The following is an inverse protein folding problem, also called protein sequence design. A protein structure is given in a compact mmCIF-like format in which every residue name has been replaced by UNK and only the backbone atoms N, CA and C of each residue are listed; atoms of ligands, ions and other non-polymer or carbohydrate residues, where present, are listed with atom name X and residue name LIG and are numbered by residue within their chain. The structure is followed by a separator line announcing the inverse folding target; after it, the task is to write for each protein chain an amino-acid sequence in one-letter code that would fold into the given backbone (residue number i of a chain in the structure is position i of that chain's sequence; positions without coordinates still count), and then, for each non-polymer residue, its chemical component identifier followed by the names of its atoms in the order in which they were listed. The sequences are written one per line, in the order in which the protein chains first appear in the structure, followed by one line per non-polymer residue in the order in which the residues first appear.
data_IF_988145346254
#
_entry.id   IF_988145346254
#
_cell.length_a   1.000
_cell.length_b   1.000
_cell.length_c   1.000
_cell.angle_alpha   90.00
_cell.angle_beta   90.00
_cell.angle_gamma   90.00
#
_symmetry.space_group_name_H-M   'P 1'
#
loop_
_entity.id
_entity.type
_entity.pdbx_description
1 polymer ?
#
# COMPACT_ATOMS: atom_id res chain seq x y z
N UNK A 1 16.59 16.55 -22.42
CA UNK A 1 16.91 16.30 -21.18
C UNK A 1 15.57 15.98 -20.07
N UNK A 2 15.94 15.19 -19.27
CA UNK A 2 14.55 13.84 -18.33
C UNK A 2 14.25 14.77 -17.13
N UNK A 3 13.12 15.42 -16.77
CA UNK A 3 12.89 15.69 -15.21
C UNK A 3 11.99 14.16 -14.63
N UNK A 4 12.11 14.45 -12.71
CA UNK A 4 11.33 13.83 -12.38
C UNK A 4 10.74 14.51 -11.36
N UNK A 5 9.12 13.98 -10.85
CA UNK A 5 8.35 14.40 -10.23
C UNK A 5 8.15 13.75 -9.00
N UNK A 6 8.06 14.05 -7.53
CA UNK A 6 8.25 13.58 -6.23
C UNK A 6 7.12 14.00 -5.34
N UNK A 7 6.59 13.04 -4.72
CA UNK A 7 5.60 14.02 -3.89
C UNK A 7 5.84 15.12 -2.82
N UNK A 8 7.46 14.81 -2.41
CA UNK A 8 8.22 15.09 -1.67
C UNK A 8 9.19 16.81 -1.92
N UNK A 9 9.45 16.88 -3.54
CA UNK A 9 9.86 18.04 -4.66
C UNK A 9 11.25 17.66 -4.10
N UNK A 10 12.09 16.41 -4.11
CA UNK A 10 13.48 16.08 -4.01
C UNK A 10 14.40 16.40 -5.18
N UNK A 11 13.62 16.52 -6.63
CA UNK A 11 14.88 16.19 -7.70
C UNK A 11 14.52 17.30 -8.41
N UNK A 12 14.94 18.61 -7.35
CA UNK A 12 15.56 20.02 -8.06
C UNK A 12 14.67 20.58 -8.41
N UNK A 13 14.87 21.59 -8.97
CA UNK A 13 13.71 23.06 -9.58
C UNK A 13 13.07 22.16 -10.57
N UNK A 14 13.08 21.25 -11.07
CA UNK A 14 12.24 20.76 -12.53
C UNK A 14 11.17 19.49 -11.69
N UNK A 15 10.93 19.76 -10.33
CA UNK A 15 10.48 18.32 -9.81
C UNK A 15 9.39 18.90 -9.37
N UNK A 16 8.07 19.21 -9.82
CA UNK A 16 6.92 19.83 -9.75
C UNK A 16 5.81 19.40 -8.56
N UNK A 17 6.48 18.16 -8.27
CA UNK A 17 5.55 17.52 -7.36
C UNK A 17 4.26 16.91 -7.72
N UNK A 18 3.48 17.45 -6.98
CA UNK A 18 1.75 16.79 -6.98
C UNK A 18 1.12 17.34 -8.35
N UNK A 19 1.33 18.70 -8.90
CA UNK A 19 1.16 19.51 -9.69
C UNK A 19 1.48 18.83 -11.24
N UNK A 20 3.01 17.94 -11.23
CA UNK A 20 3.67 17.63 -12.20
C UNK A 20 2.91 16.08 -12.73
N UNK A 21 2.03 15.77 -11.31
CA UNK A 21 1.61 14.32 -11.90
C UNK A 21 0.21 14.48 -11.92
N UNK A 22 -0.61 15.81 -11.44
CA UNK A 22 -1.78 15.98 -12.10
C UNK A 22 -1.66 16.40 -13.31
N UNK A 23 -0.80 17.21 -13.93
CA UNK A 23 -0.41 17.32 -15.34
C UNK A 23 -0.18 16.78 -16.00
N UNK A 24 0.22 15.30 -15.78
CA UNK A 24 1.02 13.81 -17.05
C UNK A 24 -0.47 13.50 -16.93
N UNK A 25 -1.15 13.10 -15.18
CA UNK A 25 -2.74 12.27 -15.80
C UNK A 25 -3.54 13.14 -16.53
N UNK A 26 -3.54 13.95 -16.39
CA UNK A 26 -4.78 14.79 -17.02
C UNK A 26 -4.18 14.95 -18.91
N UNK A 27 -2.93 14.85 -19.06
CA UNK A 27 -2.74 15.08 -20.36
C UNK A 27 -2.61 13.77 -21.41
N UNK A 28 -1.76 12.92 -20.19
CA UNK A 28 -1.58 11.08 -20.82
C UNK A 28 -2.41 10.65 -21.82
N UNK A 29 -2.27 10.44 -22.84
CA UNK A 29 -3.17 9.23 -24.15
C UNK A 29 -2.77 8.06 -23.63
N UNK A 30 -3.36 6.78 -23.04
CA UNK A 30 -2.58 5.62 -23.09
C UNK A 30 -2.79 5.36 -24.60
N UNK A 31 -1.39 3.99 -24.73
CA UNK A 31 -1.06 3.96 -26.34
C UNK A 31 -1.55 2.39 -25.98
N UNK A 32 -0.53 1.80 -27.03
CA UNK A 32 -0.67 0.21 -27.22
C UNK A 32 0.65 -0.44 -26.22
N UNK A 33 1.64 0.95 -26.25
CA UNK A 33 2.88 0.22 -25.51
C UNK A 33 1.98 0.23 -23.64
N UNK A 34 1.83 1.48 -23.27
CA UNK A 34 0.53 1.08 -21.84
C UNK A 34 -0.22 -0.05 -21.55
N UNK A 35 -0.92 -0.65 -22.87
CA UNK A 35 -1.96 -1.67 -22.99
C UNK A 35 -0.77 -3.23 -23.12
N UNK A 36 0.23 -3.12 -23.47
CA UNK A 36 0.98 -4.32 -23.57
C UNK A 36 1.75 -4.24 -21.87
N UNK A 37 2.24 -3.28 -21.34
CA UNK A 37 2.59 -3.30 -20.18
C UNK A 37 1.84 -3.71 -18.91
N UNK A 38 0.20 -3.72 -19.30
CA UNK A 38 -0.89 -3.74 -18.48
C UNK A 38 -0.96 -2.49 -17.31
N UNK A 39 -0.56 -1.63 -17.73
CA UNK A 39 -0.92 -0.53 -17.04
C UNK A 39 -2.25 0.00 -16.50
N UNK A 40 -2.84 0.19 -15.46
CA UNK A 40 -4.21 0.83 -15.60
C UNK A 40 -4.58 2.31 -16.01
N UNK A 41 -5.46 2.09 -16.87
CA UNK A 41 -5.59 3.13 -17.46
C UNK A 41 -6.22 4.31 -16.76
N UNK A 42 -5.96 5.42 -17.08
CA UNK A 42 -5.32 6.98 -16.57
C UNK A 42 -6.74 7.88 -16.62
N UNK A 43 -7.01 7.41 -18.22
CA UNK A 43 -7.96 8.11 -18.53
C UNK A 43 -9.60 7.73 -19.65
N UNK A 44 -10.37 7.03 -19.20
CA UNK A 44 -11.43 5.87 -18.95
C UNK A 44 -12.10 6.85 -18.10
N UNK A 45 -13.34 7.47 -17.93
CA UNK A 45 -14.07 8.18 -17.03
C UNK A 45 -14.44 7.07 -16.76
N UNK A 46 -14.86 7.22 -15.36
CA UNK A 46 -16.03 7.05 -14.39
C UNK A 46 -16.61 5.71 -14.64
N UNK A 47 -17.05 5.48 -14.38
CA UNK A 47 -17.93 3.94 -13.87
C UNK A 47 -17.70 3.54 -12.52
N UNK A 48 -17.94 3.64 -11.38
CA UNK A 48 -18.10 3.09 -10.17
C UNK A 48 -16.86 2.93 -9.56
N UNK A 49 -15.40 3.53 -9.61
CA UNK A 49 -14.82 4.16 -8.06
C UNK A 49 -15.33 4.79 -7.05
N UNK A 50 -16.39 4.12 -6.17
CA UNK A 50 -16.50 4.78 -5.27
C UNK A 50 -15.81 4.39 -4.47
N UNK A 51 -15.14 6.04 -3.98
CA UNK A 51 -14.08 6.11 -2.67
C UNK A 51 -14.83 5.42 -1.85
N UNK A 52 -13.79 4.52 -0.71
CA UNK A 52 -14.61 3.96 0.12
C UNK A 52 -15.68 4.67 1.26
N UNK A 53 -16.60 4.28 0.74
CA UNK A 53 -17.68 4.19 1.84
C UNK A 53 -16.94 4.21 3.41
N UNK A 54 -17.60 5.16 4.21
CA UNK A 54 -17.37 5.18 5.68
C UNK A 54 -17.74 4.14 6.16
N UNK A 55 -18.18 3.38 5.42
CA UNK A 55 -18.79 1.60 5.70
C UNK A 55 -18.50 0.68 5.00
N UNK A 56 -17.60 1.18 4.06
CA UNK A 56 -16.63 -0.03 3.58
C UNK A 56 -16.01 -1.30 4.35
N UNK A 57 -16.84 -2.30 4.31
CA UNK A 57 -16.01 -3.41 5.36
C UNK A 57 -14.58 -3.52 5.36
N UNK A 58 -14.16 -3.81 6.86
CA UNK A 58 -12.68 -3.66 6.63
C UNK A 58 -12.05 -4.65 6.16
N UNK A 59 -12.36 -5.69 5.86
CA UNK A 59 -11.95 -6.39 4.53
C UNK A 59 -11.75 -5.91 3.81
N UNK A 60 -12.13 -5.26 3.09
CA UNK A 60 -12.12 -4.44 1.56
C UNK A 60 -11.09 -3.37 1.64
N UNK A 61 -10.42 -3.09 3.09
CA UNK A 61 -9.49 -1.77 2.66
C UNK A 61 -8.42 -2.53 2.92
N UNK A 62 -7.43 -2.47 1.38
CA UNK A 62 -6.23 -3.60 1.08
C UNK A 62 -5.42 -2.99 1.84
N UNK A 63 -4.92 -3.19 2.92
CA UNK A 63 -3.68 -2.72 3.36
C UNK A 63 -2.41 -2.65 2.21
N UNK A 64 -1.79 -2.18 2.16
CA UNK A 64 -0.65 -1.58 1.00
C UNK A 64 0.31 -2.97 0.88
N UNK A 65 -0.10 -4.22 0.45
CA UNK A 65 0.76 -5.38 0.57
C UNK A 65 2.10 -5.40 -0.17
N UNK A 66 3.33 -4.87 0.36
CA UNK A 66 4.39 -5.29 -0.26
C UNK A 66 4.52 -6.63 -1.12
N UNK A 67 5.38 -6.60 -2.15
CA UNK A 67 5.06 -8.49 -2.40
C UNK A 67 5.91 -9.40 -1.44
N UNK A 68 6.48 -9.39 -0.49
CA UNK A 68 7.10 -10.39 0.65
C UNK A 68 6.06 -10.44 1.68
N UNK A 69 5.02 -9.59 2.08
CA UNK A 69 3.76 -10.08 2.76
C UNK A 69 2.86 -10.72 2.01
N UNK A 70 2.38 -10.72 1.06
CA UNK A 70 1.69 -11.48 -0.19
C UNK A 70 2.47 -12.82 0.12
N UNK A 71 3.70 -12.97 -0.52
CA UNK A 71 4.28 -14.36 -0.30
C UNK A 71 4.30 -15.03 1.09
N UNK A 72 4.56 -14.44 2.26
CA UNK A 72 4.55 -14.99 3.38
C UNK A 72 2.56 -15.49 3.80
N UNK A 73 2.01 -14.73 3.14
CA UNK A 73 0.50 -15.01 3.60
C UNK A 73 -0.09 -16.31 3.46
N UNK A 74 0.57 -16.45 1.92
CA UNK A 74 0.39 -17.96 1.06
C UNK A 74 1.17 -19.10 1.27
N UNK A 75 2.25 -18.51 2.28
CA UNK A 75 3.41 -19.86 2.62
C UNK A 75 2.71 -20.33 4.21
N UNK A 76 2.19 -19.35 4.58
CA UNK A 76 1.76 -19.71 6.45
C UNK A 76 0.39 -19.42 6.76
N UNK A 77 -0.60 -19.36 5.78
CA UNK A 77 -2.28 -19.43 5.89
C UNK A 77 -2.20 -18.75 6.63
N UNK A 78 -2.05 -17.07 6.68
CA UNK A 78 -2.19 -16.10 7.11
C UNK A 78 -3.31 -15.82 7.09
N UNK A 79 -4.79 -15.10 7.48
CA UNK A 79 -6.19 -14.92 7.33
C UNK A 79 -5.78 -13.29 6.91
N UNK A 80 -6.43 -12.45 6.04
CA UNK A 80 -6.24 -11.24 5.86
C UNK A 80 -6.75 -10.65 7.94
N UNK A 81 -8.20 -10.82 7.43
CA UNK A 81 -9.23 -10.82 9.44
C UNK A 81 -7.89 -10.79 10.02
N UNK A 82 -6.89 -11.54 10.29
CA UNK A 82 -5.70 -11.76 11.38
C UNK A 82 -5.24 -10.77 11.60
N UNK A 83 -4.28 -10.02 10.04
CA UNK A 83 -3.57 -9.26 10.35
C UNK A 83 -4.03 -7.66 10.23
N UNK A 84 -5.48 -7.63 9.87
CA UNK A 84 -6.65 -7.01 10.75
C UNK A 84 -6.56 -6.43 11.76
N UNK A 85 -6.98 -7.35 12.72
CA UNK A 85 -7.28 -7.77 14.13
C UNK A 85 -6.06 -7.52 14.67
N UNK A 86 -5.02 -7.82 14.35
CA UNK A 86 -3.57 -7.63 14.82
C UNK A 86 -3.58 -6.05 14.83
N UNK A 87 -3.39 -5.38 13.63
CA UNK A 87 -3.05 -4.00 13.65
C UNK A 87 -4.27 -2.88 14.22
N UNK A 88 -5.08 -3.31 14.52
CA UNK A 88 -6.25 -2.56 15.23
C UNK A 88 -6.42 -2.95 16.75
N UNK A 89 -6.36 -4.21 17.29
CA UNK A 89 -6.73 -4.53 18.23
C UNK A 89 -5.12 -5.47 18.87
N UNK A 90 -4.05 -5.38 18.29
CA UNK A 90 -2.87 -6.00 18.92
C UNK A 90 -2.05 -5.33 19.45
N UNK A 91 -1.42 -5.58 20.34
CA UNK A 91 -0.51 -5.15 21.15
C UNK A 91 0.89 -4.63 20.32
N UNK A 92 1.18 -3.46 20.44
CA UNK A 92 1.95 -2.55 19.79
C UNK A 92 3.29 -2.56 20.52
N UNK A 93 4.44 -3.25 19.62
CA UNK A 93 6.08 -3.14 19.90
C UNK A 93 6.66 -2.42 19.43
N UNK A 94 7.87 -1.73 19.48
CA UNK A 94 9.10 -1.34 18.39
C UNK A 94 9.49 -2.86 17.49
N UNK A 95 9.13 -2.63 16.46
CA UNK A 95 10.17 -3.84 15.73
C UNK A 95 11.42 -4.29 15.33
N UNK A 96 11.73 -4.84 15.00
CA UNK A 96 13.71 -4.95 15.00
C UNK A 96 13.78 -4.14 13.98
N UNK A 97 13.60 -3.58 12.74
CA UNK A 97 13.71 -2.16 12.24
C UNK A 97 13.31 -1.37 12.88
N UNK A 98 14.61 -0.39 12.61
CA UNK A 98 14.09 1.37 13.15
C UNK A 98 12.89 1.73 12.62
N UNK A 99 12.26 1.94 13.28
CA UNK A 99 10.52 2.78 12.53
C UNK A 99 9.63 1.82 12.12
N UNK A 100 9.69 0.37 12.76
CA UNK A 100 8.82 -0.36 12.18
C UNK A 100 8.52 -0.56 13.39
N UNK A 101 7.07 -1.48 13.49
CA UNK A 101 6.09 -1.66 14.50
C UNK A 101 5.51 -2.45 14.41
N UNK A 102 5.82 -3.73 15.71
CA UNK A 102 4.75 -5.49 15.73
C UNK A 102 3.73 -5.01 16.53
N UNK A 103 2.87 -5.71 15.55
CA UNK A 103 1.85 -5.58 16.16
C UNK A 103 1.25 -7.52 16.53
N UNK A 104 0.77 -7.58 17.60
CA UNK A 104 0.82 -9.31 17.87
C UNK A 104 -0.77 -9.30 18.38
N UNK A 105 -1.84 -9.99 17.96
CA UNK A 105 -2.78 -10.59 18.60
C UNK A 105 -3.15 -12.02 18.18
N UNK A 106 -4.07 -12.75 18.71
CA UNK A 106 -4.02 -14.13 18.80
C UNK A 106 -3.26 -14.69 18.27
N UNK A 107 -2.05 -14.95 18.99
CA UNK A 107 -1.11 -16.06 18.14
C UNK A 107 -0.59 -15.77 16.74
N UNK A 108 -0.58 -14.49 16.27
CA UNK A 108 -0.19 -13.90 15.06
C UNK A 108 0.57 -12.20 15.15
N UNK A 109 1.77 -12.58 14.54
CA UNK A 109 2.24 -10.98 14.56
C UNK A 109 2.68 -10.72 13.33
N UNK A 110 2.40 -9.35 13.23
CA UNK A 110 2.56 -8.26 11.57
C UNK A 110 3.48 -7.14 12.01
N UNK A 111 4.63 -6.99 11.04
CA UNK A 111 5.20 -5.95 11.40
C UNK A 111 4.79 -4.78 10.26
N UNK A 112 4.49 -3.67 10.65
CA UNK A 112 4.23 -2.49 10.09
C UNK A 112 5.35 -1.24 9.67
N UNK A 113 5.40 -0.50 8.76
CA UNK A 113 5.69 1.18 9.32
C UNK A 113 5.74 1.77 9.99
N UNK A 114 6.40 2.61 10.67
CA UNK A 114 5.49 3.58 11.72
C UNK A 114 4.09 4.59 11.14
N UNK A 115 4.02 4.38 10.26
CA UNK A 115 2.62 4.85 9.99
C UNK A 115 1.57 3.81 9.81
N UNK A 116 2.00 2.45 10.45
CA UNK A 116 0.93 1.80 10.56
C UNK A 116 0.05 1.58 8.66
N UNK A 117 0.71 1.97 7.44
CA UNK A 117 0.27 2.04 6.48
C UNK A 117 0.61 0.49 5.38
N UNK A 118 1.80 0.17 5.86
CA UNK A 118 2.40 -0.83 4.79
C UNK A 118 2.73 -1.97 5.54
N UNK A 119 2.35 -3.10 5.21
CA UNK A 119 2.63 -4.33 5.92
C UNK A 119 3.80 -4.92 4.98
N UNK A 120 5.15 -5.02 6.23
CA UNK A 120 6.33 -5.10 5.81
C UNK A 120 6.48 -7.06 5.60
N UNK A 121 5.82 -7.76 7.08
CA UNK A 121 5.70 -9.04 6.87
C UNK A 121 5.13 -9.24 8.21
N UNK A 122 4.21 -11.07 8.13
CA UNK A 122 3.51 -11.22 8.64
C UNK A 122 3.95 -12.80 8.90
N UNK A 123 3.65 -13.15 10.60
CA UNK A 123 4.55 -14.63 10.99
C UNK A 123 3.53 -14.98 12.58
N UNK A 124 2.95 -16.50 12.65
CA UNK A 124 2.48 -16.60 13.47
C UNK A 124 3.62 -16.27 15.01
N UNK A 125 3.10 -15.67 15.87
CA UNK A 125 4.02 -15.79 17.34
C UNK A 125 3.39 -17.41 17.92
N UNK A 126 4.31 -18.53 17.71
CA UNK A 126 3.66 -20.07 18.56
C UNK A 126 3.63 -19.44 19.77
N UNK A 127 2.22 -20.07 19.92
CA UNK A 127 2.46 -20.44 21.98
C UNK A 127 3.26 -20.60 22.63
#
# INVERSE_FOLDING_TARGET
DVSVCSADRRFGKTDLGESGFDSFFGTHRCNELCRKLKLTPINVGASGAEGPSRNTATSAIEIIRTNHLRQRKREREIETREMQAAVKHGRKEPGSVPGSVRHTHNGMAIVTDGEHRVGITAFPTGQ
#
